data_IF_247041059833
#
_entry.id   IF_247041059833
#
_cell.length_a   1.000
_cell.length_b   1.000
_cell.length_c   1.000
_cell.angle_alpha   90.00
_cell.angle_beta   90.00
_cell.angle_gamma   90.00
#
_symmetry.space_group_name_H-M   'P 1'
#
loop_
_entity.id
_entity.type
_entity.pdbx_description
1 polymer ?
#
# COMPACT_ATOMS: atom_id res chain seq x y z
N UNK A 1 26.00 17.67 -9.39
CA UNK A 1 24.61 18.97 -8.66
C UNK A 1 23.33 18.78 -9.80
N UNK A 2 23.26 18.70 -11.10
CA UNK A 2 21.81 18.41 -11.63
C UNK A 2 21.74 17.13 -11.15
N UNK A 3 21.78 15.95 -11.27
CA UNK A 3 20.86 14.73 -10.64
C UNK A 3 20.63 14.75 -9.28
N UNK A 4 21.12 15.95 -8.87
CA UNK A 4 20.55 16.27 -7.25
C UNK A 4 19.21 17.15 -7.21
N UNK A 5 19.32 18.07 -8.03
CA UNK A 5 18.11 19.24 -8.68
C UNK A 5 17.08 18.14 -8.83
N UNK A 6 17.24 17.35 -10.02
CA UNK A 6 16.60 16.55 -10.67
C UNK A 6 15.55 15.47 -9.48
N UNK A 7 16.69 14.67 -8.77
CA UNK A 7 16.00 13.84 -8.08
C UNK A 7 14.95 14.28 -7.29
N UNK A 8 15.07 15.71 -6.17
CA UNK A 8 14.20 16.49 -5.37
C UNK A 8 13.45 17.51 -6.14
N UNK A 9 13.41 17.31 -7.87
CA UNK A 9 12.42 17.93 -8.50
C UNK A 9 11.50 16.44 -8.68
N UNK A 10 11.88 15.24 -9.34
CA UNK A 10 11.35 14.25 -8.94
C UNK A 10 10.47 13.54 -7.70
N UNK A 11 11.44 13.79 -6.59
CA UNK A 11 10.50 13.50 -5.74
C UNK A 11 9.64 14.04 -5.15
N UNK A 12 9.63 15.59 -5.30
CA UNK A 12 8.37 16.21 -4.95
C UNK A 12 7.16 16.26 -5.62
N UNK A 13 7.29 16.24 -7.27
CA UNK A 13 6.26 15.92 -8.31
C UNK A 13 5.29 14.21 -7.84
N UNK A 14 6.29 13.38 -7.26
CA UNK A 14 5.96 12.51 -6.33
C UNK A 14 5.16 12.18 -5.41
N UNK A 15 5.68 13.23 -4.49
CA UNK A 15 5.37 13.45 -3.04
C UNK A 15 3.71 14.27 -3.56
N UNK A 16 3.50 14.66 -4.41
CA UNK A 16 1.89 15.82 -4.74
C UNK A 16 1.27 14.69 -5.38
N UNK A 17 1.52 13.38 -6.39
CA UNK A 17 0.87 12.42 -6.73
C UNK A 17 0.32 11.80 -5.60
N UNK A 18 0.92 10.85 -4.80
CA UNK A 18 0.94 10.50 -3.61
C UNK A 18 -0.16 11.29 -2.57
N UNK A 19 -0.38 12.29 -1.96
CA UNK A 19 -0.73 13.37 -1.53
C UNK A 19 -2.62 13.55 -2.39
N UNK A 20 -2.45 13.62 -3.29
CA UNK A 20 -3.41 13.44 -3.92
C UNK A 20 -4.17 11.78 -4.43
N UNK A 21 -3.72 10.65 -4.53
CA UNK A 21 -4.52 9.74 -4.09
C UNK A 21 -4.58 9.40 -2.96
N UNK A 22 -4.05 9.63 -1.80
CA UNK A 22 -4.35 9.77 -0.68
C UNK A 22 -5.99 10.47 -0.41
N UNK A 23 -5.99 11.59 -0.54
CA UNK A 23 -7.47 12.31 -0.42
C UNK A 23 -8.43 11.83 -1.71
N UNK A 24 -7.80 11.36 -2.49
CA UNK A 24 -9.28 10.70 -3.62
C UNK A 24 -9.40 9.25 -3.10
N UNK A 25 -8.64 8.74 -2.09
CA UNK A 25 -8.53 7.15 -1.91
C UNK A 25 -9.82 7.67 -0.25
N UNK A 26 -9.40 8.52 0.53
CA UNK A 26 -10.02 9.03 1.36
C UNK A 26 -11.72 9.23 1.08
N UNK A 27 -12.00 10.23 -0.28
CA UNK A 27 -13.43 10.50 -0.89
C UNK A 27 -14.13 8.91 -0.96
N UNK A 28 -12.97 8.12 -1.61
CA UNK A 28 -13.95 7.16 -2.09
C UNK A 28 -14.22 6.39 -1.16
N UNK A 29 -13.44 5.90 0.00
CA UNK A 29 -13.93 5.39 1.57
C UNK A 29 -14.88 6.10 2.06
N UNK A 30 -15.19 7.14 2.09
CA UNK A 30 -16.09 8.19 2.48
C UNK A 30 -17.38 7.85 1.89
N UNK A 31 -17.11 7.28 0.30
CA UNK A 31 -18.55 7.20 -0.61
C UNK A 31 -18.81 5.49 -0.40
N UNK A 32 -18.21 4.80 0.18
CA UNK A 32 -18.40 3.12 0.78
C UNK A 32 -18.91 3.07 1.62
N UNK A 33 -19.32 4.81 2.72
CA UNK A 33 -20.33 4.00 4.15
C UNK A 33 -19.24 3.39 4.91
N UNK A 34 -20.26 2.83 5.66
CA UNK A 34 -19.61 1.76 6.92
C UNK A 34 -20.09 0.57 6.40
N UNK A 35 -19.92 0.20 5.19
CA UNK A 35 -20.20 -1.10 5.02
C UNK A 35 -18.61 -1.74 4.67
N UNK A 36 -18.96 -2.95 4.99
CA UNK A 36 -17.86 -3.99 5.72
C UNK A 36 -16.60 -4.45 4.54
N UNK A 37 -15.72 -3.77 3.69
CA UNK A 37 -14.86 -3.71 2.96
C UNK A 37 -14.78 -5.54 2.67
N UNK A 38 -15.29 -5.98 2.32
CA UNK A 38 -14.60 -7.83 1.60
C UNK A 38 -13.55 -7.70 0.40
N UNK A 39 -12.39 -8.25 1.11
CA UNK A 39 -11.20 -8.17 0.21
C UNK A 39 -11.15 -9.91 -0.24
N UNK A 40 -10.85 -9.83 -1.51
CA UNK A 40 -10.48 -10.80 -2.15
C UNK A 40 -8.90 -11.64 -1.63
N UNK A 41 -9.25 -12.47 -2.59
CA UNK A 41 -7.65 -13.22 -2.52
C UNK A 41 -6.60 -12.70 -3.47
N UNK A 42 -7.47 -12.30 -4.23
CA UNK A 42 -6.38 -11.35 -5.58
C UNK A 42 -5.86 -9.84 -5.13
N UNK A 43 -7.06 -9.17 -4.15
CA UNK A 43 -6.84 -8.08 -3.57
C UNK A 43 -5.81 -8.65 -2.90
N UNK A 44 -6.30 -9.24 -1.88
CA UNK A 44 -4.97 -9.76 -0.59
C UNK A 44 -3.77 -9.79 -1.19
N UNK A 45 -3.51 -10.60 -2.26
CA UNK A 45 -2.30 -10.89 -2.63
C UNK A 45 -1.27 -9.61 -3.34
N UNK A 46 -1.79 -8.89 -4.53
CA UNK A 46 -1.87 -7.40 -4.44
C UNK A 46 -1.30 -6.29 -3.28
N UNK A 47 -2.02 -6.37 -2.42
CA UNK A 47 -1.63 -5.61 -1.46
C UNK A 47 -0.79 -6.08 -0.58
N UNK A 48 -0.43 -7.25 -0.60
CA UNK A 48 0.54 -7.96 0.00
C UNK A 48 1.84 -7.48 -0.53
N UNK A 49 1.98 -7.90 -1.38
CA UNK A 49 3.43 -7.55 -2.45
C UNK A 49 4.01 -6.39 -2.30
N UNK A 50 3.07 -5.47 -2.71
CA UNK A 50 3.07 -3.72 -2.79
C UNK A 50 3.49 -3.16 -1.10
N UNK A 51 2.89 -3.40 -0.06
CA UNK A 51 2.91 -3.42 1.14
C UNK A 51 4.08 -4.20 1.75
N UNK A 52 4.85 -5.27 1.26
CA UNK A 52 5.93 -5.54 1.72
C UNK A 52 7.03 -4.66 1.30
N UNK A 53 6.88 -3.88 0.23
CA UNK A 53 8.33 -2.66 -0.31
C UNK A 53 8.22 -1.93 0.75
N UNK A 54 6.95 -1.29 0.94
CA UNK A 54 6.97 -0.18 1.69
C UNK A 54 7.07 -0.32 3.28
N UNK A 55 7.17 -1.16 3.78
CA UNK A 55 8.04 -1.50 5.42
C UNK A 55 6.39 -0.83 6.42
N UNK A 56 6.84 -1.35 7.77
CA UNK A 56 5.86 -1.45 8.60
C UNK A 56 5.76 0.32 8.71
N UNK A 57 6.57 0.85 8.98
CA UNK A 57 6.20 1.86 9.26
C UNK A 57 5.95 3.37 8.06
N UNK A 58 6.20 3.12 7.04
CA UNK A 58 5.11 3.72 5.33
C UNK A 58 3.70 3.37 5.82
N UNK A 59 3.66 2.02 6.15
CA UNK A 59 2.11 1.38 5.98
C UNK A 59 1.04 1.86 6.73
N UNK A 60 2.11 2.07 8.06
CA UNK A 60 1.54 2.94 9.41
C UNK A 60 1.01 4.53 8.54
N UNK A 61 1.62 5.40 8.15
CA UNK A 61 1.51 6.25 7.42
C UNK A 61 0.19 6.10 6.71
N UNK A 62 0.38 5.66 5.84
CA UNK A 62 -0.98 5.52 4.63
C UNK A 62 -2.27 4.72 5.25
N UNK A 63 -3.40 5.29 5.01
CA UNK A 63 -4.71 5.19 5.55
C UNK A 63 -5.08 4.35 5.06
N UNK A 64 -4.94 2.88 5.40
CA UNK A 64 -5.35 1.69 5.03
C UNK A 64 -6.07 0.92 5.51
N UNK A 65 -6.38 0.57 4.22
CA UNK A 65 -8.30 -0.60 4.92
C UNK A 65 -8.20 -1.93 5.66
N UNK A 66 -6.61 -2.21 5.88
CA UNK A 66 -6.07 -3.25 6.47
C UNK A 66 -5.23 -3.25 7.31
N UNK A 67 -4.70 -3.31 8.59
CA UNK A 67 -3.92 -2.59 9.47
C UNK A 67 -2.57 -3.60 8.90
N UNK A 68 -1.11 -2.47 8.77
CA UNK A 68 0.23 -3.14 8.36
C UNK A 68 0.21 -4.44 8.82
N UNK A 69 0.31 -5.16 10.47
CA UNK A 69 0.44 -6.19 10.42
C UNK A 69 -0.37 -7.43 9.49
N UNK A 70 -1.72 -7.12 9.41
CA UNK A 70 -2.55 -8.19 8.40
C UNK A 70 -1.99 -8.00 7.06
N UNK A 71 -1.18 -7.19 6.40
CA UNK A 71 -0.97 -6.64 4.86
C UNK A 71 0.71 -7.62 5.01
N UNK A 72 1.06 -7.65 6.19
CA UNK A 72 2.67 -8.25 6.38
C UNK A 72 2.52 -9.34 6.50
N UNK A 73 1.40 -10.35 7.36
CA UNK A 73 1.03 -11.35 7.51
C UNK A 73 0.70 -12.16 6.33
N UNK A 74 -0.35 -11.36 5.29
CA UNK A 74 -0.37 -12.05 3.90
C UNK A 74 0.73 -12.56 3.30
N UNK A 75 1.89 -11.24 3.50
CA UNK A 75 2.96 -11.43 2.45
C UNK A 75 3.70 -12.66 3.28
N UNK A 76 3.84 -13.03 4.59
CA UNK A 76 4.44 -14.08 4.91
C UNK A 76 3.35 -15.36 4.88
N UNK A 77 2.33 -15.58 4.56
CA UNK A 77 1.47 -16.77 4.49
C UNK A 77 1.67 -16.84 2.57
N UNK A 78 1.45 -15.81 1.67
CA UNK A 78 1.83 -15.74 0.49
C UNK A 78 3.34 -16.76 -0.04
N UNK A 79 4.23 -16.57 0.75
CA UNK A 79 5.80 -16.51 0.71
C UNK A 79 5.40 -17.77 1.06
N UNK A 80 4.80 -18.26 2.17
CA UNK A 80 5.08 -19.67 2.90
C UNK A 80 4.59 -20.86 2.04
N UNK A 81 3.16 -20.45 1.41
CA UNK A 81 2.57 -21.50 0.06
C UNK A 81 3.18 -21.58 -1.19
N UNK A 82 3.82 -20.73 -2.12
CA UNK A 82 4.91 -20.17 -2.69
C UNK A 82 6.21 -21.82 -2.52
N UNK A 83 6.59 -22.17 -1.27
CA UNK A 83 7.31 -22.91 -0.98
C UNK A 83 6.72 -24.33 -0.41
N UNK A 84 5.44 -24.19 -0.03
CA UNK A 84 4.59 -25.52 0.61
C UNK A 84 4.58 -26.83 -0.69
N UNK A 85 4.82 -25.51 -2.42
CA UNK A 85 4.45 -26.65 -3.73
C UNK A 85 6.06 -27.10 -4.53
N UNK A 86 7.19 -26.31 -3.73
CA UNK A 86 8.69 -27.08 -3.58
C UNK A 86 9.10 -28.18 -3.22
#
# INVERSE_FOLDING_TARGET
MLLLILAGWINRRQQDAVEYLLTENRVLREKLGKKRILISDDQRRRLAVKGKILGRKMLEQLATIVTPDTILRWHRELVARHWDYS
#
